data_IF_185664802955
#
_entry.id   IF_185664802955
#
_cell.length_a   1.000
_cell.length_b   1.000
_cell.length_c   1.000
_cell.angle_alpha   90.00
_cell.angle_beta   90.00
_cell.angle_gamma   90.00
#
_symmetry.space_group_name_H-M   'P 1'
#
loop_
_entity.id
_entity.type
_entity.pdbx_description
1 polymer ?
#
# COMPACT_ATOMS: atom_id res chain seq x y z
N UNK A 1 -11.46 -9.14 1.47
CA UNK A 1 -11.86 -8.43 0.06
C UNK A 1 -12.62 -7.23 0.86
N UNK A 2 -11.57 -6.26 0.63
CA UNK A 2 -12.65 -5.09 0.84
C UNK A 2 -13.44 -4.13 -0.31
N UNK A 3 -14.75 -3.68 0.28
CA UNK A 3 -15.74 -3.40 -0.42
C UNK A 3 -15.51 -1.78 -1.16
N UNK A 4 -15.94 -0.73 -1.50
CA UNK A 4 -16.20 0.70 -1.75
C UNK A 4 -16.74 1.01 -0.64
N UNK A 5 -17.44 0.59 0.52
CA UNK A 5 -18.26 1.34 1.59
C UNK A 5 -17.31 1.14 2.93
N UNK A 6 -16.08 0.78 2.64
CA UNK A 6 -14.89 0.43 3.73
C UNK A 6 -14.36 1.77 3.39
N UNK A 7 -14.21 2.57 2.23
CA UNK A 7 -13.61 4.15 2.04
C UNK A 7 -14.69 5.14 2.31
N UNK A 8 -15.66 5.09 3.19
CA UNK A 8 -16.98 5.96 3.17
C UNK A 8 -15.95 7.01 3.84
N UNK A 9 -15.34 6.60 5.72
CA UNK A 9 -14.16 7.72 6.52
C UNK A 9 -13.49 8.44 5.60
N UNK A 10 -12.98 7.84 4.30
CA UNK A 10 -12.11 8.45 3.15
C UNK A 10 -12.74 9.72 2.24
N UNK A 11 -13.97 9.27 2.04
CA UNK A 11 -14.42 9.87 1.26
C UNK A 11 -16.35 9.95 1.39
N UNK A 12 -17.08 10.55 1.92
CA UNK A 12 -18.44 9.77 2.19
C UNK A 12 -19.46 10.08 1.41
N UNK A 13 -18.79 11.06 0.08
CA UNK A 13 -19.51 11.04 -1.36
C UNK A 13 -19.51 9.67 -2.44
N UNK A 14 -18.84 8.57 -1.43
CA UNK A 14 -18.68 7.42 -2.20
C UNK A 14 -20.13 6.69 -2.80
N UNK A 15 -20.71 6.57 -1.72
CA UNK A 15 -22.21 5.47 -1.88
C UNK A 15 -22.94 6.30 -3.21
N UNK A 16 -22.68 7.79 -3.47
CA UNK A 16 -24.07 7.61 -4.36
C UNK A 16 -23.32 7.96 -5.59
N UNK A 17 -22.21 7.58 -5.62
CA UNK A 17 -21.55 7.04 -6.97
C UNK A 17 -21.64 5.59 -7.35
N UNK A 18 -21.51 5.07 -6.28
CA UNK A 18 -21.47 3.25 -6.24
C UNK A 18 -22.21 2.56 -5.43
N UNK A 19 -23.97 2.80 -5.88
CA UNK A 19 -24.78 2.93 -5.12
C UNK A 19 -24.79 1.07 -4.44
N UNK A 20 -24.30 0.15 -5.62
CA UNK A 20 -23.87 -1.51 -5.51
C UNK A 20 -22.80 -1.40 -5.11
N UNK A 21 -21.88 -1.02 -3.94
CA UNK A 21 -21.11 -1.30 -3.51
C UNK A 21 -20.09 -2.38 -4.23
N UNK A 22 -19.55 -1.79 -5.24
CA UNK A 22 -18.80 -3.14 -6.24
C UNK A 22 -17.65 -3.16 -5.35
N UNK A 23 -16.68 -4.55 -5.53
CA UNK A 23 -15.23 -4.55 -5.27
C UNK A 23 -14.61 -3.75 -5.59
N UNK A 24 -13.73 -3.54 -4.50
CA UNK A 24 -12.05 -2.43 -4.17
C UNK A 24 -11.24 -3.28 -5.17
N UNK A 25 -10.65 -2.67 -5.90
CA UNK A 25 -8.75 -3.05 -6.33
C UNK A 25 -8.23 -1.63 -5.90
N UNK A 26 -6.88 -2.09 -5.51
CA UNK A 26 -5.87 -1.01 -5.06
C UNK A 26 -4.65 -1.59 -5.90
N UNK A 27 -4.10 -0.76 -6.98
CA UNK A 27 -3.21 -0.93 -7.42
C UNK A 27 -2.49 0.09 -6.98
N UNK A 28 -0.85 -1.10 -6.71
CA UNK A 28 0.60 -0.55 -5.75
C UNK A 28 1.25 -0.13 -6.50
N UNK A 29 2.02 0.77 -6.68
CA UNK A 29 3.10 0.81 -7.50
C UNK A 29 4.34 1.77 -7.23
N UNK A 30 5.59 1.31 -6.81
CA UNK A 30 6.84 2.45 -6.20
C UNK A 30 6.79 3.31 -7.32
N UNK A 31 6.76 4.85 -6.56
CA UNK A 31 7.17 5.76 -6.92
C UNK A 31 8.49 6.44 -7.75
N UNK A 32 9.66 5.47 -6.75
CA UNK A 32 11.25 5.72 -6.81
C UNK A 32 11.85 3.96 -6.45
N UNK A 33 12.76 3.64 -6.40
CA UNK A 33 13.10 2.31 -6.57
C UNK A 33 13.52 2.91 -4.57
N UNK A 34 13.29 1.78 -4.09
CA UNK A 34 13.52 2.19 -2.67
C UNK A 34 14.65 1.69 -1.94
N UNK A 35 15.14 2.69 -1.28
CA UNK A 35 16.62 3.14 -0.44
C UNK A 35 16.49 2.23 0.68
N UNK A 36 17.71 1.37 0.79
CA UNK A 36 18.26 0.95 2.37
C UNK A 36 19.60 1.71 2.41
N UNK A 37 19.45 1.95 3.57
CA UNK A 37 20.43 3.08 4.54
C UNK A 37 20.89 1.78 5.32
N UNK A 38 22.48 1.30 5.61
CA UNK A 38 23.14 0.34 7.00
C UNK A 38 23.41 1.81 7.31
N UNK A 39 23.26 1.47 8.59
CA UNK A 39 23.99 2.67 10.04
C UNK A 39 24.51 1.31 11.00
N UNK A 40 25.51 1.94 11.88
CA UNK A 40 26.38 0.35 12.86
C UNK A 40 25.54 -0.38 13.27
N UNK A 41 24.30 -0.17 13.70
CA UNK A 41 23.43 -0.60 14.40
C UNK A 41 22.01 -0.66 13.81
N UNK A 42 22.01 -0.72 12.77
CA UNK A 42 20.34 -0.44 12.50
C UNK A 42 20.58 -0.24 10.54
N UNK A 43 19.18 -1.02 9.96
CA UNK A 43 19.48 -0.81 8.66
C UNK A 43 17.96 -0.04 8.66
N UNK A 44 17.88 1.31 7.26
CA UNK A 44 16.91 2.07 7.73
C UNK A 44 16.22 1.56 5.98
N UNK A 45 14.90 1.21 6.11
CA UNK A 45 14.52 1.19 4.72
C UNK A 45 13.24 2.18 4.59
N UNK A 46 13.38 3.27 3.54
CA UNK A 46 12.69 4.04 2.82
C UNK A 46 11.86 3.59 1.62
N UNK A 47 10.62 3.67 1.37
CA UNK A 47 9.75 3.43 0.42
C UNK A 47 8.75 4.26 0.15
N UNK A 48 8.39 4.58 -1.01
CA UNK A 48 7.43 5.90 -1.86
C UNK A 48 6.43 4.56 -2.78
N UNK A 49 5.19 4.97 -2.27
CA UNK A 49 4.28 4.38 -2.85
C UNK A 49 3.40 4.95 -3.63
N UNK A 50 2.26 5.23 -4.60
CA UNK A 50 1.33 5.21 -5.68
C UNK A 50 0.39 4.11 -4.78
N UNK A 51 -0.87 4.88 -4.79
CA UNK A 51 -1.90 3.95 -4.50
C UNK A 51 -3.26 4.50 -5.04
N UNK A 52 -3.89 3.44 -6.45
CA UNK A 52 -4.63 3.94 -6.87
C UNK A 52 -5.76 2.96 -6.66
N UNK A 53 -6.96 3.53 -6.29
CA UNK A 53 -8.49 2.86 -5.91
C UNK A 53 -9.45 2.92 -6.94
N UNK A 54 -9.86 1.45 -7.54
CA UNK A 54 -10.54 1.24 -8.64
C UNK A 54 -11.87 0.25 -8.01
N UNK A 55 -13.02 0.68 -8.34
CA UNK A 55 -14.21 -0.18 -8.19
C UNK A 55 -14.41 -1.02 -9.47
N UNK A 56 -14.49 -2.34 -8.91
CA UNK A 56 -14.42 -3.44 -10.03
C UNK A 56 -15.83 -3.62 -10.41
N UNK A 57 -16.55 -3.68 -11.24
CA UNK A 57 -18.15 -3.93 -12.15
C UNK A 57 -17.89 -5.19 -12.47
N UNK A 58 -19.29 -6.27 -12.73
CA UNK A 58 -19.22 -7.86 -12.95
C UNK A 58 -18.46 -7.87 -14.62
N UNK A 59 -18.85 -6.59 -15.08
CA UNK A 59 -18.40 -6.75 -16.86
C UNK A 59 -16.38 -6.29 -17.31
N UNK A 60 -15.89 -6.25 -16.07
CA UNK A 60 -14.38 -5.95 -15.53
C UNK A 60 -14.31 -4.65 -16.12
N UNK A 61 -15.08 -3.88 -15.73
CA UNK A 61 -14.75 -2.50 -16.00
C UNK A 61 -14.38 -2.02 -14.84
N UNK A 62 -13.41 -1.03 -14.56
CA UNK A 62 -12.59 -0.73 -13.27
C UNK A 62 -13.21 0.39 -13.65
N UNK A 63 -13.44 1.56 -12.28
CA UNK A 63 -13.92 2.50 -12.13
C UNK A 63 -12.74 3.52 -11.41
N UNK A 64 -11.87 4.45 -11.56
CA UNK A 64 -11.07 5.51 -11.07
C UNK A 64 -12.04 6.00 -9.94
N UNK A 65 -11.12 5.98 -8.58
CA UNK A 65 -11.94 6.07 -7.02
C UNK A 65 -11.00 7.42 -6.78
N UNK A 66 -9.87 7.29 -6.41
CA UNK A 66 -8.94 8.31 -6.01
C UNK A 66 -7.48 7.68 -5.53
N UNK A 67 -6.78 8.60 -5.95
CA UNK A 67 -5.34 8.27 -5.98
C UNK A 67 -4.72 8.66 -4.15
N UNK A 68 -3.53 7.96 -3.71
CA UNK A 68 -3.27 8.14 -2.74
C UNK A 68 -1.64 8.19 -2.96
N UNK A 69 -0.49 9.25 -2.22
CA UNK A 69 0.88 9.01 -1.88
C UNK A 69 0.91 8.45 -0.53
N UNK A 70 1.45 7.44 -0.32
CA UNK A 70 2.29 7.30 0.96
C UNK A 70 3.93 6.85 0.48
N UNK A 71 4.31 7.25 2.00
CA UNK A 71 6.09 7.43 2.62
C UNK A 71 5.81 6.93 3.39
N UNK A 72 6.73 5.67 3.26
CA UNK A 72 7.36 5.15 5.03
C UNK A 72 8.86 5.12 4.78
N UNK A 73 9.59 5.18 6.05
CA UNK A 73 11.10 4.89 6.61
C UNK A 73 10.66 4.46 7.93
N UNK A 74 11.26 2.82 7.68
CA UNK A 74 11.14 2.17 9.38
C UNK A 74 12.57 1.17 9.42
N UNK A 75 12.88 1.40 10.15
CA UNK A 75 14.44 0.69 10.96
C UNK A 75 14.04 -0.71 11.34
N UNK A 76 14.74 -1.43 10.51
CA UNK A 76 14.80 -2.63 10.73
C UNK A 76 15.85 -3.57 10.93
N UNK A 77 15.86 -4.39 12.22
CA UNK A 77 17.13 -5.36 12.59
C UNK A 77 17.16 -6.74 11.80
N UNK A 78 18.58 -6.43 11.22
CA UNK A 78 19.27 -7.66 10.93
C UNK A 78 19.74 -8.76 11.17
N UNK A 79 19.13 -10.05 11.34
CA UNK A 79 19.61 -11.28 11.61
C UNK A 79 20.39 -11.99 10.43
N UNK A 80 22.01 -12.16 11.07
CA UNK A 80 22.70 -13.01 9.76
C UNK A 80 22.35 -14.23 10.76
N UNK A 81 22.00 -15.36 9.82
CA UNK A 81 22.07 -16.74 10.14
C UNK A 81 23.39 -17.39 9.29
N UNK A 82 23.94 -18.31 9.74
CA UNK A 82 24.93 -19.16 9.46
C UNK A 82 24.72 -19.41 7.48
N UNK A 83 23.81 -19.42 6.96
CA UNK A 83 23.38 -19.92 5.62
C UNK A 83 22.63 -18.84 4.75
N UNK A 84 21.63 -17.81 5.02
CA UNK A 84 21.14 -16.93 4.53
C UNK A 84 20.98 -15.54 5.19
N UNK A 85 21.15 -14.58 4.65
CA UNK A 85 20.98 -13.38 4.58
C UNK A 85 19.24 -12.76 5.04
N UNK A 86 18.39 -13.14 5.88
CA UNK A 86 16.73 -12.59 5.82
C UNK A 86 16.76 -11.22 6.50
N UNK A 87 15.66 -10.57 5.83
CA UNK A 87 15.43 -9.45 6.29
C UNK A 87 13.88 -9.34 6.37
N UNK A 88 13.42 -9.61 7.49
CA UNK A 88 11.98 -9.11 8.20
C UNK A 88 11.66 -7.50 8.44
N UNK A 89 10.63 -7.09 6.91
CA UNK A 89 10.30 -5.77 6.74
C UNK A 89 9.22 -5.52 8.21
N UNK A 90 9.01 -5.11 9.28
CA UNK A 90 7.59 -4.90 9.76
C UNK A 90 7.19 -3.11 9.66
N UNK A 91 6.14 -3.24 9.01
CA UNK A 91 5.44 -1.80 9.27
C UNK A 91 5.51 -1.44 10.08
N UNK A 92 5.99 -0.44 11.01
CA UNK A 92 5.52 0.23 12.64
C UNK A 92 4.08 0.82 12.09
N UNK A 93 3.03 0.23 12.92
CA UNK A 93 2.10 0.75 13.19
C UNK A 93 1.67 2.21 12.88
#
# INVERSE_FOLDING_TARGET
MGDASSCLTFHPQLPSYFPDSPPLLLQVSARSAPTITCQPDSLTVRLSADIQAFATYPNQTQRPLFQMQADSATAVNVVLSEEALGVAIAATK
#
